data_IF_041758119645
#
_entry.id   IF_041758119645
#
_cell.length_a   1.000
_cell.length_b   1.000
_cell.length_c   1.000
_cell.angle_alpha   90.00
_cell.angle_beta   90.00
_cell.angle_gamma   90.00
#
_symmetry.space_group_name_H-M   'P 1'
#
loop_
_entity.id
_entity.type
_entity.pdbx_description
1 polymer ?
#
# COMPACT_ATOMS: atom_id res chain seq x y z
N UNK A 1 -24.61 19.88 1.46
CA UNK A 1 -24.11 18.76 0.12
C UNK A 1 -22.94 18.11 0.34
N UNK A 2 -23.34 16.47 0.48
CA UNK A 2 -21.80 15.29 0.53
C UNK A 2 -21.62 15.40 -0.51
N UNK A 3 -20.83 16.24 -0.90
CA UNK A 3 -19.99 16.01 -2.43
C UNK A 3 -19.31 14.71 -2.40
N UNK A 4 -19.82 13.34 -2.86
CA UNK A 4 -19.21 12.02 -3.01
C UNK A 4 -18.41 11.81 -3.76
N UNK A 5 -17.25 12.62 -3.50
CA UNK A 5 -16.04 12.18 -3.97
C UNK A 5 -15.16 11.90 -3.00
N UNK A 6 -15.38 11.49 -1.51
CA UNK A 6 -14.43 11.63 -0.46
C UNK A 6 -15.77 10.54 0.87
N UNK A 7 -14.77 9.88 1.88
CA UNK A 7 -15.75 9.21 2.36
C UNK A 7 -16.01 10.24 3.38
N UNK A 8 -15.83 11.42 3.69
CA UNK A 8 -16.00 11.97 4.48
C UNK A 8 -18.04 12.30 4.90
N UNK A 9 -18.35 12.07 5.60
CA UNK A 9 -20.15 11.82 6.32
C UNK A 9 -19.92 13.76 6.48
N UNK A 10 -21.22 14.51 6.19
CA UNK A 10 -21.88 15.69 6.11
C UNK A 10 -21.11 16.78 7.45
N UNK A 11 -21.19 15.20 8.62
CA UNK A 11 -20.58 16.28 9.72
C UNK A 11 -18.62 16.48 10.01
N UNK A 12 -18.45 15.31 8.93
CA UNK A 12 -16.93 15.18 8.63
C UNK A 12 -15.90 16.04 8.34
N UNK A 13 -14.86 16.45 8.81
CA UNK A 13 -13.97 17.44 8.24
C UNK A 13 -13.33 16.50 7.31
N UNK A 14 -13.18 16.92 6.05
CA UNK A 14 -12.08 16.10 4.77
C UNK A 14 -10.80 15.74 5.00
N UNK A 15 -10.20 16.60 6.02
CA UNK A 15 -8.95 16.25 6.86
C UNK A 15 -8.95 15.34 8.01
N UNK A 16 -10.25 14.71 8.45
CA UNK A 16 -10.58 14.30 9.79
C UNK A 16 -9.10 12.76 9.74
N UNK A 17 -8.91 12.05 10.61
CA UNK A 17 -8.14 11.17 10.86
C UNK A 17 -8.74 9.68 10.03
N UNK A 18 -9.69 9.73 10.29
CA UNK A 18 -10.82 8.57 9.74
C UNK A 18 -10.92 8.56 8.50
N UNK A 19 -11.16 9.82 7.60
CA UNK A 19 -10.95 9.61 6.13
C UNK A 19 -10.14 9.53 6.34
N UNK A 20 -8.48 10.23 6.77
CA UNK A 20 -7.30 9.72 6.06
C UNK A 20 -7.00 8.08 5.81
N UNK A 21 -7.42 7.51 7.17
CA UNK A 21 -7.23 5.86 7.30
C UNK A 21 -7.91 4.75 6.44
N UNK A 22 -9.64 5.28 6.10
CA UNK A 22 -10.10 4.86 4.97
C UNK A 22 -9.80 4.36 3.86
N UNK A 23 -8.78 5.65 3.32
CA UNK A 23 -8.39 6.53 2.02
C UNK A 23 -7.14 5.36 1.93
N UNK A 24 -6.27 5.55 2.97
CA UNK A 24 -4.97 4.53 3.01
C UNK A 24 -5.49 2.92 2.94
N UNK A 25 -6.05 2.67 3.77
CA UNK A 25 -6.47 1.21 3.40
C UNK A 25 -6.88 0.89 1.93
N UNK A 26 -7.63 1.58 1.30
CA UNK A 26 -8.27 1.45 0.17
C UNK A 26 -6.98 1.86 -0.85
N UNK A 27 -6.53 2.45 -1.01
CA UNK A 27 -4.47 2.75 -1.42
C UNK A 27 -3.65 1.75 -1.22
N UNK A 28 -3.81 1.16 -0.08
CA UNK A 28 -2.76 0.11 0.15
C UNK A 28 -3.41 -1.03 -0.28
N UNK A 29 -4.86 -1.56 -0.62
CA UNK A 29 -5.41 -2.93 -1.53
C UNK A 29 -4.62 -2.21 -2.80
N UNK A 30 -4.33 -1.36 -3.73
CA UNK A 30 -3.85 -0.92 -5.37
C UNK A 30 -2.10 -0.79 -5.19
N UNK A 31 -1.78 -1.00 -3.44
CA UNK A 31 -0.09 -1.13 -3.48
C UNK A 31 0.31 -2.46 -3.45
N UNK A 32 -0.71 -3.48 -3.49
CA UNK A 32 -0.44 -4.87 -2.83
C UNK A 32 -0.16 -5.33 -4.40
N UNK A 33 -0.57 -4.20 -5.75
CA UNK A 33 0.27 -4.76 -6.61
C UNK A 33 1.39 -4.28 -7.22
N UNK A 34 2.02 -3.30 -6.72
CA UNK A 34 3.12 -2.19 -6.44
C UNK A 34 4.18 -3.00 -5.95
N UNK A 35 3.81 -3.77 -4.82
CA UNK A 35 4.33 -5.01 -4.02
C UNK A 35 5.23 -5.73 -4.35
N UNK A 36 4.16 -6.69 -5.33
CA UNK A 36 4.83 -7.68 -6.05
C UNK A 36 5.48 -6.89 -7.34
N UNK A 37 5.46 -5.74 -8.14
CA UNK A 37 6.51 -5.77 -9.02
C UNK A 37 8.20 -4.86 -8.20
N UNK A 38 7.61 -4.35 -6.59
CA UNK A 38 8.91 -3.99 -6.55
C UNK A 38 10.02 -5.06 -5.64
N UNK A 39 9.41 -5.95 -5.24
CA UNK A 39 9.86 -6.93 -4.38
C UNK A 39 10.58 -8.00 -5.54
N UNK A 40 9.87 -8.57 -6.17
CA UNK A 40 9.84 -9.16 -7.13
C UNK A 40 11.05 -9.20 -8.05
N UNK A 41 11.69 -7.90 -8.46
CA UNK A 41 12.57 -7.41 -9.52
C UNK A 41 14.10 -7.82 -9.00
N UNK A 42 14.19 -7.30 -7.61
CA UNK A 42 15.96 -7.37 -7.24
C UNK A 42 16.64 -8.84 -7.20
N UNK A 43 15.35 -9.33 -6.22
CA UNK A 43 16.21 -10.96 -6.42
C UNK A 43 15.92 -11.74 -7.79
N UNK A 44 15.19 -11.25 -8.77
CA UNK A 44 15.14 -11.96 -10.28
C UNK A 44 15.80 -11.71 -10.78
N UNK A 45 16.53 -10.26 -10.77
CA UNK A 45 17.47 -9.64 -11.60
C UNK A 45 19.24 -10.76 -10.83
N UNK A 46 19.21 -10.63 -9.86
CA UNK A 46 19.93 -11.91 -9.52
C UNK A 46 19.86 -13.10 -9.78
N UNK A 47 19.07 -13.77 -9.49
CA UNK A 47 19.16 -15.04 -10.38
C UNK A 47 19.29 -14.98 -11.90
N UNK A 48 19.20 -13.92 -12.89
CA UNK A 48 18.84 -14.60 -14.29
C UNK A 48 20.34 -13.53 -14.54
N UNK A 49 20.78 -12.84 -14.22
CA UNK A 49 21.91 -12.15 -14.07
C UNK A 49 23.20 -13.12 -13.32
N UNK A 50 22.89 -13.99 -12.69
CA UNK A 50 24.05 -15.11 -11.93
C UNK A 50 24.77 -14.10 -10.74
N UNK A 51 24.73 -13.07 -10.82
CA UNK A 51 25.38 -11.86 -9.71
C UNK A 51 25.82 -12.41 -8.53
N UNK A 52 25.11 -13.45 -8.28
CA UNK A 52 25.47 -14.08 -6.63
C UNK A 52 26.49 -14.60 -6.78
N UNK A 53 26.82 -15.18 -7.72
CA UNK A 53 28.38 -15.91 -7.40
C UNK A 53 29.58 -14.61 -7.77
N UNK A 54 29.30 -13.71 -8.09
CA UNK A 54 30.54 -12.05 -7.51
C UNK A 54 29.92 -11.44 -6.54
N UNK A 55 28.87 -11.75 -5.62
CA UNK A 55 28.63 -11.01 -4.57
C UNK A 55 29.09 -12.04 -3.23
N UNK A 56 29.42 -12.86 -3.52
CA UNK A 56 30.27 -13.78 -2.46
C UNK A 56 31.60 -13.62 -2.10
N UNK A 57 31.89 -13.17 -3.50
CA UNK A 57 33.64 -13.03 -3.73
C UNK A 57 33.99 -11.90 -2.46
N UNK A 58 33.07 -11.12 -2.02
CA UNK A 58 32.72 -10.25 -1.35
C UNK A 58 33.23 -10.71 0.17
N UNK A 59 32.90 -10.12 1.42
CA UNK A 59 32.77 -10.80 2.72
C UNK A 59 31.24 -10.76 3.47
N UNK A 60 30.54 -11.29 2.13
CA UNK A 60 28.98 -10.72 2.32
C UNK A 60 27.79 -12.21 2.84
N UNK A 61 27.98 -11.82 4.11
CA UNK A 61 26.91 -13.25 4.88
C UNK A 61 25.58 -13.33 4.24
N UNK A 62 25.81 -14.79 3.77
CA UNK A 62 24.22 -15.19 3.11
C UNK A 62 22.83 -14.33 3.49
N UNK A 63 22.71 -14.33 5.16
CA UNK A 63 21.87 -14.04 5.45
C UNK A 63 21.83 -12.01 5.18
N UNK A 64 22.91 -11.63 5.26
CA UNK A 64 23.22 -10.07 4.89
C UNK A 64 22.41 -9.87 3.31
N UNK A 65 22.91 -11.01 2.65
CA UNK A 65 22.25 -10.71 1.29
C UNK A 65 21.12 -10.94 0.93
N UNK A 66 20.41 -11.36 1.78
CA UNK A 66 18.65 -12.07 1.79
C UNK A 66 18.21 -10.68 2.55
N UNK A 67 18.51 -10.41 3.39
CA UNK A 67 17.68 -9.31 3.95
C UNK A 67 17.94 -7.84 3.38
N UNK A 68 19.24 -7.55 3.17
CA UNK A 68 19.55 -6.25 2.05
C UNK A 68 18.49 -6.35 0.80
N UNK A 69 18.59 -7.35 0.59
CA UNK A 69 17.48 -7.19 -0.84
C UNK A 69 16.08 -7.23 -0.13
N UNK A 70 15.33 -7.85 0.47
CA UNK A 70 14.35 -7.45 1.15
C UNK A 70 14.24 -6.10 1.85
N UNK A 71 14.32 -5.63 2.74
CA UNK A 71 15.20 -4.32 3.10
C UNK A 71 15.10 -3.13 2.33
N UNK A 72 16.03 -3.30 1.67
CA UNK A 72 15.84 -2.55 0.07
C UNK A 72 14.80 -2.12 -0.66
N UNK A 73 13.92 -2.98 -1.13
CA UNK A 73 13.10 -3.25 -1.37
C UNK A 73 11.99 -2.31 -0.44
N UNK A 74 11.79 -3.18 0.14
CA UNK A 74 10.58 -2.96 1.53
C UNK A 74 10.47 -1.28 1.53
N UNK A 75 11.69 -0.63 1.67
CA UNK A 75 12.34 1.23 1.69
C UNK A 75 11.85 1.56 0.76
N UNK A 76 11.84 1.02 -0.93
CA UNK A 76 11.28 1.36 -1.80
C UNK A 76 10.06 1.12 -1.58
N UNK A 77 9.14 0.53 -1.58
CA UNK A 77 8.22 0.08 -1.26
C UNK A 77 7.09 1.43 -0.26
N UNK A 78 7.87 1.83 0.67
CA UNK A 78 7.18 2.16 1.52
C UNK A 78 7.50 4.06 1.23
N UNK A 79 8.64 3.99 0.75
CA UNK A 79 8.80 5.16 -0.01
C UNK A 79 7.74 5.89 -1.32
N UNK A 80 7.21 4.83 -2.13
CA UNK A 80 6.24 4.53 -3.23
C UNK A 80 4.51 4.90 -2.03
N UNK A 81 5.06 4.21 -1.18
CA UNK A 81 3.10 4.48 -0.15
C UNK A 81 2.71 5.45 0.43
N UNK A 82 4.45 6.03 0.92
CA UNK A 82 4.35 7.73 1.43
C UNK A 82 3.74 8.47 0.42
N UNK A 83 4.02 8.23 -0.43
CA UNK A 83 3.37 9.50 -1.71
C UNK A 83 1.83 9.41 -1.94
N UNK A 84 0.91 8.56 -1.50
CA UNK A 84 -0.44 8.88 -1.02
C UNK A 84 -0.32 9.85 0.17
N UNK A 85 0.48 9.83 1.44
CA UNK A 85 0.48 11.35 2.36
C UNK A 85 1.12 11.97 1.80
N UNK A 86 2.16 12.60 1.12
CA UNK A 86 2.39 13.48 0.41
C UNK A 86 1.03 14.33 -0.44
N UNK A 87 0.68 13.30 -1.45
CA UNK A 87 -0.66 13.77 -2.22
C UNK A 87 -2.05 14.14 -1.84
N UNK A 88 -2.49 13.70 -0.77
CA UNK A 88 -3.00 13.87 0.61
C UNK A 88 -3.12 15.25 0.79
N UNK A 89 -1.81 15.77 1.43
CA UNK A 89 -1.80 16.75 1.81
C UNK A 89 -1.46 17.81 1.00
N UNK A 90 -0.82 17.37 -0.33
CA UNK A 90 -0.85 18.43 -1.26
C UNK A 90 -2.47 18.89 -1.66
N UNK A 91 -3.03 17.53 -1.85
CA UNK A 91 -4.63 17.73 -2.37
C UNK A 91 -5.46 18.90 -1.64
N UNK A 92 -5.46 18.37 -0.06
CA UNK A 92 -6.10 19.07 0.84
C UNK A 92 -5.68 20.89 0.49
N UNK A 93 -4.69 21.24 0.40
CA UNK A 93 -4.10 22.31 -0.15
C UNK A 93 -4.41 23.28 -1.18
N UNK A 94 -4.46 22.37 -2.43
CA UNK A 94 -5.05 23.05 -3.57
C UNK A 94 -6.40 23.23 -3.83
N UNK A 95 -7.14 22.00 -3.17
CA UNK A 95 -8.90 22.16 -3.09
C UNK A 95 -9.34 23.20 -2.63
N UNK A 96 -9.10 24.33 -1.87
CA UNK A 96 -9.71 25.26 -1.39
C UNK A 96 -9.41 26.14 -2.22
N UNK A 97 -8.36 26.19 -2.73
CA UNK A 97 -7.94 27.28 -3.83
C UNK A 97 -8.56 27.10 -5.53
N UNK A 98 -8.83 26.06 -5.30
CA UNK A 98 -9.64 25.83 -6.79
C UNK A 98 -11.32 25.51 -6.48
N UNK A 99 -11.74 25.96 -5.21
CA UNK A 99 -12.87 25.58 -5.25
C UNK A 99 -13.36 24.50 -5.39
N UNK A 100 -12.51 23.26 -5.51
CA UNK A 100 -13.57 22.08 -5.20
C UNK A 100 -14.40 21.40 -3.94
N UNK A 101 -13.48 22.29 -2.87
CA UNK A 101 -14.15 22.17 -1.33
C UNK A 101 -14.62 23.30 -0.62
N UNK A 102 -15.17 23.40 -0.20
CA UNK A 102 -15.26 24.39 1.05
C UNK A 102 -14.11 24.34 2.43
N UNK A 103 -13.79 25.33 2.30
CA UNK A 103 -12.49 25.46 3.48
C UNK A 103 -13.25 25.98 4.67
N UNK A 104 -14.33 26.13 4.73
CA UNK A 104 -14.86 25.42 6.14
C UNK A 104 -14.89 23.78 6.51
N UNK A 105 -14.88 23.04 5.15
CA UNK A 105 -15.02 21.36 5.57
C UNK A 105 -13.11 20.93 5.79
N UNK A 106 -12.47 21.87 6.21
CA UNK A 106 -10.84 21.51 6.30
C UNK A 106 -10.62 21.94 7.74
N UNK A 107 -10.50 20.47 8.60
CA UNK A 107 -10.24 21.18 9.42
C UNK A 107 -8.04 21.47 10.29
N UNK A 108 -7.90 22.04 11.21
CA UNK A 108 -6.80 22.47 11.30
C UNK A 108 -5.79 21.38 10.52
N UNK A 109 -4.83 21.95 10.05
CA UNK A 109 -3.46 21.11 9.23
C UNK A 109 -2.51 20.35 10.46
N UNK A 110 -3.43 19.37 10.78
CA UNK A 110 -2.14 18.53 11.50
C UNK A 110 -1.44 17.51 10.67
N UNK A 111 -0.09 17.70 10.41
CA UNK A 111 1.09 16.55 9.98
C UNK A 111 0.58 15.36 10.05
N UNK A 112 0.83 15.03 11.80
CA UNK A 112 0.43 13.98 12.33
C UNK A 112 -0.94 13.19 11.97
N UNK A 113 -2.20 13.51 11.52
CA UNK A 113 -3.26 13.06 11.28
C UNK A 113 -2.84 12.34 10.09
N UNK A 114 -2.09 12.64 9.13
CA UNK A 114 -1.82 12.12 8.00
C UNK A 114 -0.48 11.09 7.56
N UNK A 115 0.12 11.01 8.68
CA UNK A 115 1.24 10.31 9.07
C UNK A 115 0.91 9.00 9.98
N UNK A 116 -0.42 9.48 10.90
CA UNK A 116 -0.38 7.99 12.01
C UNK A 116 -1.20 6.83 11.36
N UNK A 117 -2.21 7.01 10.33
CA UNK A 117 -3.14 6.19 9.87
C UNK A 117 -2.43 5.39 8.55
N UNK A 118 -1.03 5.97 7.96
CA UNK A 118 0.19 5.43 7.31
C UNK A 118 0.78 3.97 7.92
N UNK A 119 1.63 4.53 9.38
CA UNK A 119 1.69 3.50 10.36
C UNK A 119 1.14 2.50 10.68
N UNK A 120 0.32 2.87 10.74
CA UNK A 120 -0.27 1.68 11.91
C UNK A 120 -1.59 1.05 11.06
N UNK A 121 -1.97 1.50 9.76
CA UNK A 121 -2.82 0.46 8.65
C UNK A 121 -1.78 0.23 7.65
N UNK A 122 -1.72 1.16 6.84
CA UNK A 122 -0.48 0.44 5.29
C UNK A 122 0.88 0.05 5.74
N UNK A 123 1.37 0.20 7.09
CA UNK A 123 2.74 -0.78 7.27
C UNK A 123 2.50 -1.63 7.43
N UNK A 124 1.60 -2.21 8.27
CA UNK A 124 1.48 -3.34 8.53
C UNK A 124 1.20 -4.57 7.46
N UNK A 125 -0.02 -3.51 6.38
CA UNK A 125 -0.26 -4.36 5.13
C UNK A 125 0.95 -4.19 4.04
N UNK A 126 1.59 -3.52 4.09
CA UNK A 126 2.23 -3.58 3.33
C UNK A 126 3.52 -4.63 3.80
N UNK A 127 4.13 -4.53 4.96
CA UNK A 127 4.68 -5.51 5.38
C UNK A 127 4.39 -6.89 4.89
N UNK A 128 3.20 -7.42 5.36
CA UNK A 128 2.72 -8.58 5.03
C UNK A 128 2.82 -9.41 3.51
N UNK A 129 2.11 -7.85 2.96
CA UNK A 129 2.26 -8.37 1.67
C UNK A 129 3.53 -8.52 0.72
N UNK A 130 4.59 -7.94 1.05
CA UNK A 130 5.74 -7.87 0.70
C UNK A 130 6.74 -9.09 1.40
N UNK A 131 6.28 -9.44 2.42
CA UNK A 131 7.00 -11.00 2.88
C UNK A 131 6.33 -12.02 2.03
N UNK A 132 4.96 -11.73 1.77
CA UNK A 132 4.30 -13.17 0.36
C UNK A 132 5.27 -13.05 -0.46
N UNK A 133 4.54 -11.86 -1.09
CA UNK A 133 5.76 -12.06 -2.84
C UNK A 133 7.35 -12.00 -2.46
N UNK A 134 7.93 -11.36 -1.76
CA UNK A 134 9.05 -11.32 -1.74
C UNK A 134 9.55 -13.41 -1.26
N UNK A 135 9.01 -14.24 -0.33
CA UNK A 135 8.72 -15.58 -0.32
C UNK A 135 8.47 -16.28 -1.78
N UNK A 136 7.55 -15.58 -2.20
CA UNK A 136 7.17 -16.34 -3.56
C UNK A 136 8.05 -16.27 -4.87
N UNK A 137 9.04 -15.17 -4.94
CA UNK A 137 9.80 -15.19 -5.30
C UNK A 137 10.87 -16.00 -5.48
N UNK A 138 11.26 -16.20 -4.51
CA UNK A 138 12.54 -17.12 -3.14
C UNK A 138 12.31 -18.57 -4.22
N UNK A 139 11.50 -19.00 -3.66
CA UNK A 139 10.47 -19.96 -4.25
C UNK A 139 10.28 -20.68 -5.93
N UNK A 140 9.70 -19.37 -6.31
CA UNK A 140 9.26 -19.75 -7.95
C UNK A 140 10.46 -19.73 -8.72
N UNK A 141 11.41 -18.60 -8.59
CA UNK A 141 12.05 -17.86 -8.97
C UNK A 141 11.86 -17.65 -11.09
N UNK A 142 10.33 -16.89 -10.50
CA UNK A 142 10.01 -16.69 -12.09
C UNK A 142 9.07 -15.42 -11.50
N UNK A 143 9.25 -13.91 -12.20
CA UNK A 143 9.13 -13.16 -12.25
C UNK A 143 7.13 -12.72 -12.46
N UNK A 144 6.82 -13.79 -13.24
CA UNK A 144 5.85 -13.78 -14.13
C UNK A 144 4.78 -14.40 -13.42
N UNK A 145 5.22 -15.45 -12.29
CA UNK A 145 3.98 -16.33 -11.14
C UNK A 145 3.74 -15.08 -10.33
N UNK A 146 4.92 -13.77 -9.63
CA UNK A 146 4.55 -12.70 -9.21
C UNK A 146 3.45 -12.40 -9.18
N UNK A 147 3.55 -11.51 -10.75
CA UNK A 147 2.85 -10.85 -11.16
C UNK A 147 1.41 -11.25 -11.47
N UNK A 148 0.88 -12.66 -11.54
CA UNK A 148 -0.18 -13.46 -11.42
C UNK A 148 -0.46 -13.58 -10.37
N UNK A 149 0.46 -13.72 -9.28
CA UNK A 149 -0.35 -13.92 -7.88
C UNK A 149 -0.72 -12.99 -7.35
N UNK A 150 -0.04 -11.60 -7.76
CA UNK A 150 -0.75 -10.03 -6.82
C UNK A 150 -2.06 -10.11 -7.71
N UNK A 151 -2.18 -10.34 -9.11
CA UNK A 151 -3.62 -10.20 -9.66
C UNK A 151 -4.87 -10.77 -8.57
N UNK A 152 -4.49 -12.31 -8.75
CA UNK A 152 -5.00 -13.30 -7.72
C UNK A 152 -5.41 -13.04 -6.70
N UNK A 153 -4.65 -12.55 -5.67
CA UNK A 153 -4.83 -12.26 -4.35
C UNK A 153 -5.35 -10.19 -4.51
N UNK A 154 -5.57 -9.80 -5.23
CA UNK A 154 -6.06 -8.56 -5.48
C UNK A 154 -8.42 -8.98 -5.80
N UNK A 155 -7.94 -9.95 -6.77
CA UNK A 155 -9.16 -10.48 -7.06
C UNK A 155 -10.18 -10.88 -5.71
N UNK A 156 -9.43 -12.01 -5.56
CA UNK A 156 -9.32 -12.62 -3.67
C UNK A 156 -10.15 -11.89 -2.56
N UNK A 157 -9.41 -10.66 -2.60
CA UNK A 157 -9.44 -9.74 -1.64
C UNK A 157 -10.75 -9.10 -2.03
N UNK A 158 -11.27 -8.60 -3.32
CA UNK A 158 -12.50 -8.46 -3.95
C UNK A 158 -13.49 -8.56 -3.87
N UNK A 159 -13.29 -10.10 -3.91
CA UNK A 159 -14.45 -11.19 -3.53
C UNK A 159 -14.82 -11.70 -2.31
N UNK A 160 -13.72 -11.30 -1.30
CA UNK A 160 -13.94 -10.98 0.12
C UNK A 160 -14.74 -10.12 0.70
N UNK A 161 -14.55 -9.01 0.50
CA UNK A 161 -14.98 -7.95 0.84
C UNK A 161 -16.54 -7.98 0.37
N UNK A 162 -16.47 -8.42 -0.65
CA UNK A 162 -18.24 -8.64 -1.89
C UNK A 162 -18.94 -9.28 -0.96
N UNK A 163 -18.37 -10.42 -0.95
CA UNK A 163 -18.80 -11.72 0.25
C UNK A 163 -19.39 -11.06 1.54
N UNK A 164 -18.27 -10.60 2.52
CA UNK A 164 -18.91 -9.35 4.00
C UNK A 164 -19.93 -8.97 3.91
N UNK A 165 -19.80 -8.02 2.91
CA UNK A 165 -21.10 -6.70 2.90
C UNK A 165 -22.09 -7.59 2.76
N UNK A 166 -22.69 -8.48 1.45
CA UNK A 166 -23.39 -9.28 1.11
C UNK A 166 -23.70 -10.39 2.37
N UNK A 167 -23.34 -10.89 3.11
CA UNK A 167 -23.28 -10.99 4.39
C UNK A 167 -23.65 -10.18 5.59
N UNK A 168 -23.48 -9.50 5.75
CA UNK A 168 -24.16 -8.04 6.55
C UNK A 168 -25.50 -7.63 5.97
N UNK A 169 -25.73 -7.08 4.77
CA UNK A 169 -27.10 -7.28 4.36
C UNK A 169 -28.21 -8.21 4.62
N UNK A 170 -27.59 -9.28 4.69
CA UNK A 170 -28.46 -10.54 5.26
C UNK A 170 -29.31 -10.46 6.40
N UNK A 171 -27.99 -10.00 7.62
CA UNK A 171 -28.22 -9.86 8.88
C UNK A 171 -29.03 -9.07 9.10
N UNK A 172 -29.07 -7.79 8.39
CA UNK A 172 -29.89 -6.97 8.74
C UNK A 172 -31.38 -6.57 8.48
N UNK A 173 -31.84 -7.74 7.61
CA UNK A 173 -32.63 -7.95 6.92
C UNK A 173 -33.79 -9.19 8.17
N UNK A 174 -32.67 -9.39 8.74
CA UNK A 174 -33.84 -10.35 10.29
C UNK A 174 -34.02 -9.48 11.15
#
# INVERSE_FOLDING_TARGET
MATGSTPASEKVFHNAPWVMASANITFSMLMMLVCSAVMGVPLYRDIEHQTRQYLFSYPITKFGYFWGRFIGSFVVVLVIGSAFNWGSIAGTSIGPIMGWVPAERIGSFGLWNYFQPYFYFAFGNMLLASTIFFSLVAITRNVKVVYSASILLLIGYLLASFLVTDSEKRNLVK
#
